data_IF_957465935597
#
_entry.id   IF_957465935597
#
_cell.length_a   1.000
_cell.length_b   1.000
_cell.length_c   1.000
_cell.angle_alpha   90.00
_cell.angle_beta   90.00
_cell.angle_gamma   90.00
#
_symmetry.space_group_name_H-M   'P 1'
#
loop_
_entity.id
_entity.type
_entity.pdbx_description
1 polymer ?
#
# COMPACT_ATOMS: atom_id res chain seq x y z
N UNK A 1 21.86 57.02 31.45
CA UNK A 1 21.09 57.69 31.91
C UNK A 1 19.25 57.67 31.90
N UNK A 2 18.74 57.39 33.26
CA UNK A 2 17.75 57.52 33.23
C UNK A 2 16.49 56.74 32.27
N UNK A 3 15.64 55.44 32.67
CA UNK A 3 14.19 55.81 33.12
C UNK A 3 13.33 56.10 32.23
N UNK A 4 12.44 54.94 31.97
CA UNK A 4 10.98 55.48 32.75
C UNK A 4 9.90 54.41 32.37
N UNK A 5 9.36 53.50 33.09
CA UNK A 5 8.16 52.40 32.83
C UNK A 5 6.79 53.08 32.27
N UNK A 6 6.75 52.30 32.08
CA UNK A 6 5.06 52.81 32.03
C UNK A 6 3.97 51.80 31.62
N UNK A 7 3.22 50.95 32.66
CA UNK A 7 2.54 50.14 32.23
C UNK A 7 0.89 50.84 31.69
N UNK A 8 -0.04 50.10 30.89
CA UNK A 8 -1.28 50.55 30.74
C UNK A 8 -2.27 49.64 30.51
N UNK A 9 -2.65 49.18 31.39
CA UNK A 9 -4.22 47.89 31.37
C UNK A 9 -5.07 49.27 30.83
N UNK A 10 -5.85 48.15 29.15
CA UNK A 10 -7.01 48.74 29.32
C UNK A 10 -7.52 47.44 28.83
N UNK A 11 -9.14 47.32 29.80
CA UNK A 11 -9.84 46.08 29.61
C UNK A 11 -11.16 46.86 28.56
N UNK A 12 -11.50 46.16 27.66
CA UNK A 12 -12.15 46.39 26.96
C UNK A 12 -13.33 44.88 26.92
N UNK A 13 -14.36 45.49 28.22
CA UNK A 13 -15.04 44.75 27.67
C UNK A 13 -16.47 44.60 26.34
N UNK A 14 -17.07 43.47 25.44
CA UNK A 14 -17.75 43.70 24.44
C UNK A 14 -18.72 42.97 24.85
N UNK A 15 -19.95 42.87 24.58
CA UNK A 15 -21.28 42.49 25.54
C UNK A 15 -21.83 41.84 23.86
N UNK A 16 -22.53 40.82 23.50
CA UNK A 16 -23.62 40.71 23.02
C UNK A 16 -23.16 40.65 21.47
N UNK A 17 -23.16 39.12 20.96
CA UNK A 17 -24.72 38.36 19.98
C UNK A 17 -24.69 36.37 20.07
N UNK A 18 -25.93 36.51 20.68
CA UNK A 18 -26.23 35.29 20.52
C UNK A 18 -25.92 34.37 19.10
N UNK A 19 -24.97 33.55 19.02
CA UNK A 19 -25.34 32.48 17.84
C UNK A 19 -25.23 30.95 18.32
N UNK A 20 -26.80 30.45 18.45
CA UNK A 20 -27.07 29.28 18.89
C UNK A 20 -26.90 28.46 17.29
N UNK A 21 -25.64 27.98 17.58
CA UNK A 21 -25.46 27.00 16.33
C UNK A 21 -25.94 25.99 17.02
N UNK A 22 -26.82 25.54 16.02
CA UNK A 22 -27.47 24.04 15.84
C UNK A 22 -26.34 23.29 15.37
N UNK A 23 -26.11 22.20 16.30
CA UNK A 23 -25.66 20.74 16.70
C UNK A 23 -26.35 20.10 15.49
N UNK A 24 -25.85 20.28 14.02
CA UNK A 24 -25.63 19.00 13.03
C UNK A 24 -24.79 18.34 13.46
N UNK A 25 -25.23 17.33 14.29
CA UNK A 25 -24.34 15.85 14.22
C UNK A 25 -23.88 15.31 13.34
N UNK A 26 -22.92 16.17 12.81
CA UNK A 26 -22.15 14.68 11.89
C UNK A 26 -22.17 14.16 12.48
N UNK A 27 -22.53 12.63 11.52
CA UNK A 27 -22.39 11.45 11.82
C UNK A 27 -21.23 10.99 11.45
N UNK A 28 -20.44 10.99 12.03
CA UNK A 28 -18.58 10.89 11.14
C UNK A 28 -18.63 9.51 10.87
N UNK A 29 -18.47 9.27 9.81
CA UNK A 29 -18.61 8.44 8.68
C UNK A 29 -17.17 7.90 9.04
N UNK A 30 -17.26 6.87 10.11
CA UNK A 30 -16.14 6.14 10.29
C UNK A 30 -15.91 5.19 9.45
N UNK A 31 -16.35 4.77 8.00
CA UNK A 31 -15.85 3.94 6.90
C UNK A 31 -14.70 4.63 5.92
N UNK A 32 -14.55 6.41 6.39
CA UNK A 32 -13.66 6.90 5.31
C UNK A 32 -12.51 7.48 5.77
N UNK A 33 -12.03 7.11 6.77
CA UNK A 33 -11.02 7.14 7.35
C UNK A 33 -9.68 5.75 7.64
N UNK A 34 -10.51 4.98 7.62
CA UNK A 34 -9.55 3.49 7.33
C UNK A 34 -9.20 3.18 6.30
N UNK A 35 -10.23 3.62 4.87
CA UNK A 35 -9.72 3.67 3.68
C UNK A 35 -8.48 4.22 3.11
N UNK A 36 -8.19 5.52 3.73
CA UNK A 36 -7.47 6.37 3.11
C UNK A 36 -6.06 6.06 3.99
N UNK A 37 -6.02 5.45 5.73
CA UNK A 37 -4.67 4.69 5.63
C UNK A 37 -4.22 3.71 5.55
N UNK A 38 -4.83 2.57 4.96
CA UNK A 38 -4.16 0.95 4.63
C UNK A 38 -3.77 1.77 2.94
N UNK A 39 -4.33 2.40 2.23
CA UNK A 39 -3.84 2.83 0.56
C UNK A 39 -3.14 3.69 1.10
N UNK A 40 -2.81 4.82 1.99
CA UNK A 40 -1.75 5.65 2.17
C UNK A 40 -0.03 4.64 2.50
N UNK A 41 -0.75 4.13 3.17
CA UNK A 41 0.86 3.23 3.71
C UNK A 41 1.23 2.15 2.75
N UNK A 42 0.15 1.81 2.29
CA UNK A 42 0.44 0.64 0.63
C UNK A 42 1.84 1.76 -0.14
N UNK A 43 0.92 2.94 -0.64
CA UNK A 43 2.01 3.78 -2.03
C UNK A 43 2.79 4.35 -0.81
N UNK A 44 3.13 4.50 0.03
CA UNK A 44 4.15 4.84 0.81
C UNK A 44 5.39 3.79 0.63
N UNK A 45 4.88 2.34 1.26
CA UNK A 45 5.91 1.56 1.08
C UNK A 45 6.53 1.31 -0.60
N UNK A 46 5.51 1.33 -1.90
CA UNK A 46 5.76 0.84 -2.82
C UNK A 46 6.95 2.02 -3.26
N UNK A 47 6.60 3.58 -3.20
CA UNK A 47 7.69 4.63 -3.31
C UNK A 47 8.90 4.24 -2.38
N UNK A 48 9.11 4.15 -1.11
CA UNK A 48 10.65 3.97 -0.87
C UNK A 48 11.29 2.66 -1.35
N UNK A 49 10.66 1.49 -1.79
CA UNK A 49 11.16 0.07 -2.55
C UNK A 49 11.25 0.81 -4.26
N UNK A 50 10.54 1.40 -5.11
CA UNK A 50 11.18 2.49 -5.63
C UNK A 50 11.90 3.16 -5.85
N UNK A 51 12.41 4.30 -4.40
CA UNK A 51 13.18 5.11 -4.19
C UNK A 51 14.49 3.92 -4.20
N UNK A 52 14.92 2.82 -3.69
CA UNK A 52 15.75 1.37 -3.29
C UNK A 52 16.41 1.22 -4.90
N UNK A 53 15.54 0.75 -5.65
CA UNK A 53 15.83 0.96 -6.69
C UNK A 53 16.82 2.10 -7.77
N UNK A 54 15.70 3.05 -7.97
CA UNK A 54 16.70 4.23 -8.11
C UNK A 54 17.58 5.06 -7.98
N UNK A 55 17.78 4.76 -6.44
CA UNK A 55 18.87 4.87 -5.92
C UNK A 55 20.49 3.90 -6.12
N UNK A 56 20.08 2.80 -6.33
CA UNK A 56 20.73 1.97 -6.59
C UNK A 56 20.75 1.85 -8.12
N UNK A 57 20.67 2.29 -9.51
CA UNK A 57 20.34 2.37 -10.52
C UNK A 57 21.98 3.75 -10.61
N UNK A 58 21.49 4.86 -9.75
CA UNK A 58 22.34 6.00 -9.52
C UNK A 58 23.67 5.73 -9.15
N UNK A 59 23.84 4.37 -8.54
CA UNK A 59 24.85 4.43 -7.65
C UNK A 59 25.22 4.64 -6.51
N UNK A 60 23.81 5.29 -5.92
CA UNK A 60 24.02 5.88 -4.52
C UNK A 60 23.76 4.69 -3.40
N UNK A 61 25.17 4.28 -2.61
CA UNK A 61 25.09 3.64 -1.97
C UNK A 61 24.22 3.61 -0.96
N UNK A 62 24.66 4.92 -0.46
CA UNK A 62 24.10 5.35 1.03
C UNK A 62 22.39 5.23 0.60
N UNK A 63 21.75 6.18 -0.15
CA UNK A 63 20.26 6.14 -0.55
C UNK A 63 19.30 4.87 -0.62
N UNK A 64 20.63 4.10 -1.33
CA UNK A 64 19.79 2.66 -1.85
C UNK A 64 19.92 1.80 -0.14
N UNK A 65 20.71 1.98 0.65
CA UNK A 65 20.67 1.31 2.08
C UNK A 65 19.31 2.09 2.70
N UNK A 66 19.56 3.20 3.12
CA UNK A 66 18.55 4.24 4.00
C UNK A 66 17.14 3.83 3.03
N UNK A 67 16.80 3.70 1.76
CA UNK A 67 15.40 3.19 1.25
C UNK A 67 14.91 1.97 1.31
N UNK A 68 15.91 0.85 1.68
CA UNK A 68 15.88 -0.58 1.73
C UNK A 68 14.71 -0.83 3.21
N UNK A 69 16.35 0.48 4.15
CA UNK A 69 15.75 -0.06 5.44
C UNK A 69 14.77 0.60 5.96
N UNK A 70 14.03 1.65 5.39
CA UNK A 70 12.61 2.07 5.09
C UNK A 70 11.80 1.11 5.04
N UNK A 71 12.26 0.49 3.37
CA UNK A 71 11.19 -0.51 3.08
C UNK A 71 10.95 -1.54 3.46
N UNK A 72 12.12 -2.04 4.29
CA UNK A 72 11.92 -3.40 5.04
C UNK A 72 11.45 -2.96 6.39
N UNK A 73 11.36 -2.11 6.84
CA UNK A 73 10.43 -1.24 8.30
C UNK A 73 9.10 -1.43 7.64
N UNK A 74 8.66 -0.16 6.60
CA UNK A 74 7.28 -0.22 6.46
C UNK A 74 6.58 -1.72 6.03
N UNK A 75 7.40 -2.48 5.52
CA UNK A 75 6.74 -3.92 4.78
C UNK A 75 6.49 -4.89 6.31
N UNK A 76 7.93 -4.67 7.10
CA UNK A 76 7.57 -5.45 8.29
C UNK A 76 6.04 -4.68 9.49
N UNK A 77 5.72 -3.75 9.73
CA UNK A 77 4.84 -3.02 9.64
C UNK A 77 3.20 -3.54 9.06
N UNK A 78 3.62 -3.50 7.54
CA UNK A 78 2.56 -3.78 7.42
C UNK A 78 2.15 -5.61 7.19
N UNK A 79 3.10 -6.57 7.64
CA UNK A 79 2.79 -7.82 7.67
C UNK A 79 2.83 -7.94 9.93
N UNK A 80 2.87 -7.42 10.30
CA UNK A 80 2.41 -7.50 11.53
C UNK A 80 0.92 -6.92 11.72
N UNK A 81 0.72 -5.86 10.77
CA UNK A 81 -0.72 -5.45 10.89
C UNK A 81 -1.79 -6.58 9.95
N UNK A 82 -1.41 -7.62 9.36
CA UNK A 82 -1.80 -8.87 8.53
C UNK A 82 -2.11 -10.05 9.27
N UNK A 83 -2.97 -10.26 8.93
CA UNK A 83 -3.94 -11.85 9.26
C UNK A 83 -4.08 -12.64 8.66
N UNK A 84 -3.72 -11.96 7.82
CA UNK A 84 -3.58 -13.18 6.19
C UNK A 84 -2.83 -14.55 5.77
N UNK A 85 -2.81 -15.43 4.85
CA UNK A 85 -2.16 -15.99 4.69
C UNK A 85 -0.81 -15.97 4.07
N UNK A 86 -1.13 -14.37 3.87
CA UNK A 86 0.69 -14.05 2.55
C UNK A 86 1.11 -13.64 3.55
N UNK A 87 1.04 -13.48 5.01
CA UNK A 87 1.88 -12.63 6.30
C UNK A 87 3.11 -13.33 6.03
N UNK A 88 3.49 -14.41 6.37
CA UNK A 88 4.67 -15.13 6.15
C UNK A 88 5.22 -14.94 5.31
N UNK A 89 4.69 -15.39 3.98
CA UNK A 89 5.24 -14.91 2.25
C UNK A 89 5.85 -13.10 2.43
N UNK A 90 5.35 -12.35 3.17
CA UNK A 90 5.53 -10.99 3.45
C UNK A 90 7.11 -10.94 4.09
N UNK A 91 6.59 -11.20 5.57
CA UNK A 91 8.15 -11.45 6.29
C UNK A 91 9.42 -12.09 5.69
N UNK A 92 9.20 -12.86 4.75
CA UNK A 92 10.05 -13.82 4.01
C UNK A 92 10.65 -12.78 2.98
N UNK A 93 10.20 -12.43 2.68
CA UNK A 93 10.46 -10.98 1.45
C UNK A 93 11.12 -9.66 2.16
N UNK A 94 10.74 -9.69 3.67
CA UNK A 94 11.48 -8.37 4.28
C UNK A 94 12.77 -9.34 4.32
N UNK A 95 12.97 -10.86 4.86
CA UNK A 95 14.00 -11.21 5.39
C UNK A 95 15.14 -11.13 4.40
N UNK A 96 14.34 -11.14 2.48
CA UNK A 96 15.26 -11.39 1.16
C UNK A 96 16.06 -9.62 0.98
N UNK A 97 14.76 -8.77 1.40
CA UNK A 97 15.26 -7.39 1.36
C UNK A 97 16.41 -7.01 2.29
N UNK A 98 16.38 -7.64 3.43
CA UNK A 98 17.34 -6.94 4.46
C UNK A 98 18.86 -7.74 4.33
N UNK A 99 18.96 -9.21 3.56
CA UNK A 99 19.86 -9.67 3.19
C UNK A 99 20.78 -8.66 2.02
N UNK A 100 19.92 -7.69 1.31
CA UNK A 100 20.55 -7.43 0.42
C UNK A 100 21.05 -5.76 0.79
N UNK A 101 20.78 -5.65 1.87
CA UNK A 101 21.12 -4.03 2.63
C UNK A 101 22.48 -4.30 2.97
N UNK A 102 23.58 -5.11 3.62
CA UNK A 102 24.97 -5.33 3.83
C UNK A 102 25.46 -5.49 2.19
N UNK A 103 24.67 -5.85 1.32
CA UNK A 103 25.29 -6.20 -0.23
C UNK A 103 25.29 -4.94 -1.09
N UNK A 104 24.09 -4.14 -0.27
CA UNK A 104 24.09 -2.44 -1.08
C UNK A 104 25.37 -1.48 -0.18
N UNK A 105 25.44 -2.19 0.88
CA UNK A 105 26.43 -1.39 1.69
C UNK A 105 28.22 -1.59 0.92
N UNK A 106 28.30 -2.48 0.50
CA UNK A 106 29.04 -3.37 -0.27
C UNK A 106 29.55 -3.03 -1.64
N UNK A 107 27.92 -2.58 -2.30
CA UNK A 107 28.37 -2.22 -3.32
C UNK A 107 28.21 -3.21 -4.64
N UNK A 108 27.68 -4.26 -3.94
CA UNK A 108 28.35 -5.50 -4.44
C UNK A 108 26.72 -6.10 -5.30
N UNK A 109 25.92 -5.11 -5.06
CA UNK A 109 23.94 -5.11 -5.44
C UNK A 109 24.36 -4.85 -6.84
N UNK A 110 24.80 -6.03 -7.75
CA UNK A 110 24.36 -6.17 -9.67
C UNK A 110 23.41 -6.31 -10.37
N UNK A 111 23.44 -5.37 -11.40
CA UNK A 111 22.44 -6.58 -12.20
C UNK A 111 20.77 -5.73 -12.04
N UNK A 112 19.71 -6.58 -12.55
CA UNK A 112 18.55 -6.48 -11.90
C UNK A 112 18.30 -7.39 -10.19
N UNK A 113 19.16 -7.48 -9.77
CA UNK A 113 18.49 -8.82 -8.18
C UNK A 113 18.12 -7.72 -7.34
N UNK A 114 18.14 -6.16 -7.15
CA UNK A 114 17.95 -5.26 -6.23
C UNK A 114 16.22 -5.41 -6.97
N UNK A 115 16.10 -5.00 -8.14
CA UNK A 115 15.03 -4.83 -8.93
C UNK A 115 14.13 -5.77 -8.74
N UNK A 116 14.56 -7.21 -8.73
CA UNK A 116 13.87 -8.05 -8.78
C UNK A 116 13.10 -9.07 -7.23
N UNK A 117 13.98 -8.56 -6.38
CA UNK A 117 13.90 -8.84 -5.03
C UNK A 117 12.66 -7.20 -4.35
N UNK A 118 12.60 -6.05 -5.48
CA UNK A 118 12.01 -5.11 -4.62
C UNK A 118 10.60 -5.52 -5.62
N UNK A 119 10.26 -6.23 -7.05
CA UNK A 119 9.30 -6.71 -7.67
C UNK A 119 8.33 -7.88 -6.73
N UNK A 120 9.51 -8.65 -5.94
CA UNK A 120 8.74 -9.51 -5.50
C UNK A 120 8.08 -8.90 -4.21
N UNK A 121 8.16 -8.27 -3.24
CA UNK A 121 7.91 -7.34 -2.51
C UNK A 121 7.12 -6.88 -2.65
N UNK A 122 6.77 -6.27 -3.81
CA UNK A 122 5.95 -5.36 -4.49
C UNK A 122 4.52 -6.15 -4.60
N UNK A 123 4.74 -7.41 -5.03
CA UNK A 123 3.80 -8.49 -5.55
C UNK A 123 3.48 -9.50 -4.20
N UNK A 124 4.16 -9.35 -3.16
CA UNK A 124 3.74 -9.85 -1.95
C UNK A 124 2.93 -8.85 -0.98
N UNK A 125 3.21 -7.58 -1.29
CA UNK A 125 2.51 -6.41 -0.62
C UNK A 125 1.05 -5.91 -1.47
N UNK A 126 1.05 -6.31 -2.60
CA UNK A 126 0.38 -5.85 -3.26
C UNK A 126 -1.10 -7.12 -3.36
N UNK A 127 -0.61 -8.42 -3.20
CA UNK A 127 -1.49 -9.68 -2.61
C UNK A 127 -2.07 -9.67 -1.06
N UNK A 128 -0.66 -9.53 -0.69
CA UNK A 128 -1.38 -9.18 1.22
C UNK A 128 -2.74 -8.07 1.34
N UNK A 129 -2.17 -7.08 0.57
CA UNK A 129 -3.15 -6.11 0.48
C UNK A 129 -4.87 -6.13 0.03
N UNK A 130 -4.88 -7.01 -1.22
CA UNK A 130 -6.34 -7.73 -2.14
C UNK A 130 -6.38 -9.24 -1.10
N UNK A 131 -5.52 -9.67 -0.39
CA UNK A 131 -6.52 -10.39 0.75
C UNK A 131 -6.95 -9.75 1.67
N UNK A 132 -6.15 -8.63 2.02
CA UNK A 132 -6.74 -8.08 3.65
C UNK A 132 -8.49 -7.59 2.74
N UNK A 133 -8.68 -7.04 1.74
CA UNK A 133 -9.67 -5.97 0.89
C UNK A 133 -10.71 -7.24 0.70
N UNK A 134 -10.56 -8.79 0.40
CA UNK A 134 -11.23 -9.72 -0.20
C UNK A 134 -11.92 -10.29 0.96
N UNK A 135 -11.62 -9.92 2.41
CA UNK A 135 -11.08 -10.18 3.86
C UNK A 135 -12.22 -10.06 4.42
N UNK A 136 -12.81 -8.48 3.57
CA UNK A 136 -13.33 -7.59 4.93
C UNK A 136 -14.51 -7.23 3.75
N UNK A 137 -15.63 -7.28 4.54
CA UNK A 137 -16.76 -6.45 3.98
C UNK A 137 -16.74 -6.72 2.06
N UNK A 138 -18.48 -6.28 1.59
CA UNK A 138 -18.41 -6.16 -0.23
C UNK A 138 -17.24 -5.60 -0.96
N UNK A 139 -17.17 -6.30 -2.27
CA UNK A 139 -15.79 -5.83 -2.94
C UNK A 139 -16.10 -4.82 -4.37
N UNK A 140 -17.80 -4.64 -4.44
CA UNK A 140 -18.06 -3.62 -5.00
C UNK A 140 -17.00 -2.31 -4.16
N UNK A 141 -17.28 -1.79 -3.31
CA UNK A 141 -16.92 -0.60 -2.74
C UNK A 141 -15.56 -0.68 -2.85
N UNK A 142 -14.65 -2.07 -2.88
CA UNK A 142 -13.27 -1.83 -2.79
C UNK A 142 -12.83 -2.53 -4.54
N UNK A 143 -13.24 -2.13 -5.43
CA UNK A 143 -12.69 -2.09 -6.74
C UNK A 143 -11.33 -0.98 -6.90
N UNK A 144 -11.57 -0.03 -6.33
CA UNK A 144 -10.19 0.79 -6.85
C UNK A 144 -9.06 0.22 -5.68
N UNK A 145 -9.38 -0.45 -4.69
CA UNK A 145 -8.27 -0.54 -4.10
C UNK A 145 -7.73 -1.99 -4.82
N UNK A 146 -8.18 -3.13 -5.14
CA UNK A 146 -8.47 -4.59 -5.67
C UNK A 146 -7.78 -3.46 -6.63
N UNK A 147 -8.20 -2.88 -8.03
CA UNK A 147 -7.29 -2.77 -9.04
C UNK A 147 -6.44 -2.36 -8.45
N UNK A 148 -5.75 -1.05 -8.00
CA UNK A 148 -4.81 -0.97 -7.78
C UNK A 148 -3.98 -1.90 -6.86
N UNK A 149 -4.18 -2.92 -6.75
CA UNK A 149 -3.02 -3.76 -5.64
C UNK A 149 -2.87 -4.67 -6.85
N UNK A 150 -3.69 -5.25 -7.82
CA UNK A 150 -3.88 -5.75 -8.75
C UNK A 150 -2.99 -5.76 -9.95
N UNK A 151 -2.96 -4.18 -10.26
CA UNK A 151 -1.64 -3.77 -11.31
C UNK A 151 0.02 -3.66 -10.07
N UNK A 152 -0.04 -3.70 -8.91
CA UNK A 152 0.77 -3.86 -8.40
C UNK A 152 1.49 -5.02 -8.68
N UNK A 153 0.66 -5.90 -8.48
CA UNK A 153 1.01 -7.89 -8.29
C UNK A 153 1.65 -7.99 -9.74
N UNK A 154 1.10 -7.11 -11.01
CA UNK A 154 1.14 -7.34 -12.29
C UNK A 154 2.13 -7.04 -12.86
N UNK A 155 2.94 -5.85 -12.33
CA UNK A 155 4.03 -4.86 -12.39
C UNK A 155 4.83 -5.84 -11.65
N UNK A 156 5.09 -6.16 -10.49
CA UNK A 156 6.27 -7.20 -9.69
C UNK A 156 5.83 -8.80 -10.44
N UNK A 157 5.17 -9.27 -10.85
CA UNK A 157 4.64 -10.39 -11.88
C UNK A 157 6.03 -10.07 -13.21
N UNK A 158 5.85 -9.16 -13.55
CA UNK A 158 6.42 -9.22 -14.97
C UNK A 158 8.15 -8.78 -15.06
N UNK A 159 8.48 -8.07 -14.20
CA UNK A 159 9.70 -7.71 -13.58
C UNK A 159 10.36 -9.36 -12.97
N UNK A 160 9.91 -10.44 -12.41
CA UNK A 160 10.01 -11.58 -11.92
C UNK A 160 10.06 -12.82 -13.67
N UNK A 161 9.75 -12.35 -14.63
CA UNK A 161 9.31 -13.03 -15.75
C UNK A 161 9.21 -14.69 -15.78
N UNK A 162 9.22 -14.96 -16.40
CA UNK A 162 9.03 -16.37 -17.02
C UNK A 162 7.62 -17.27 -17.48
N UNK A 163 7.18 -17.93 -17.39
CA UNK A 163 5.93 -18.72 -18.00
C UNK A 163 4.86 -18.38 -16.62
N UNK A 164 5.22 -18.52 -15.22
CA UNK A 164 4.55 -18.32 -14.10
C UNK A 164 3.82 -16.72 -14.40
N UNK A 165 5.25 -16.33 -14.82
CA UNK A 165 4.49 -14.62 -14.99
C UNK A 165 3.12 -14.22 -16.20
N UNK A 166 3.42 -15.10 -17.17
CA UNK A 166 2.54 -15.05 -18.42
C UNK A 166 1.08 -15.45 -17.83
N UNK A 167 0.85 -16.92 -17.59
CA UNK A 167 -0.12 -17.60 -16.94
C UNK A 167 -0.84 -16.26 -16.03
N UNK A 168 0.45 -15.62 -15.11
CA UNK A 168 -0.14 -15.15 -14.02
C UNK A 168 -1.01 -13.82 -14.14
N UNK A 169 -0.25 -13.19 -15.88
CA UNK A 169 -0.66 -12.02 -16.05
C UNK A 169 -2.10 -12.27 -16.72
N UNK A 170 -2.57 -13.51 -17.31
CA UNK A 170 -3.60 -13.63 -17.80
C UNK A 170 -4.51 -13.56 -16.78
N UNK A 171 -4.00 -14.48 -15.86
CA UNK A 171 -5.29 -14.51 -14.65
C UNK A 171 -6.02 -13.12 -14.03
N UNK A 172 -4.24 -12.19 -13.89
CA UNK A 172 -4.59 -10.67 -13.21
C UNK A 172 -5.63 -9.68 -14.24
N UNK A 173 -5.09 -10.07 -15.49
CA UNK A 173 -6.41 -9.07 -16.29
C UNK A 173 -7.25 -9.83 -16.42
N UNK A 174 -7.64 -10.77 -16.36
CA UNK A 174 -9.29 -11.38 -16.30
C UNK A 174 -9.89 -11.05 -14.90
N UNK A 175 -8.94 -10.88 -13.72
CA UNK A 175 -9.72 -10.68 -12.59
C UNK A 175 -9.96 -9.16 -12.95
N UNK A 176 -8.86 -8.35 -13.66
CA UNK A 176 -9.21 -6.52 -13.53
C UNK A 176 -10.62 -6.49 -14.29
N UNK A 177 -10.56 -7.08 -15.39
CA UNK A 177 -11.80 -7.11 -16.41
C UNK A 177 -13.47 -7.60 -15.14
N UNK A 178 -13.14 -8.63 -14.71
CA UNK A 178 -14.49 -8.71 -13.37
C UNK A 178 -14.55 -7.70 -12.75
N UNK A 179 -13.16 -7.16 -12.14
CA UNK A 179 -13.53 -6.26 -11.34
C UNK A 179 -13.94 -4.87 -12.09
N UNK A 180 -13.67 -4.56 -13.56
CA UNK A 180 -14.23 -3.27 -13.72
C UNK A 180 -16.32 -3.59 -14.20
N UNK A 181 -16.32 -5.14 -14.48
CA UNK A 181 -17.91 -5.19 -14.25
C UNK A 181 -18.44 -5.28 -12.62
N UNK A 182 -17.66 -5.75 -11.64
CA UNK A 182 -18.05 -5.07 -10.23
C UNK A 182 -18.34 -3.53 -10.47
N UNK A 183 -16.87 -2.89 -10.84
CA UNK A 183 -17.35 -1.49 -10.36
C UNK A 183 -18.56 -0.41 -11.31
N UNK A 184 -18.90 -1.01 -12.07
CA UNK A 184 -20.57 -1.00 -12.20
C UNK A 184 -21.48 -1.18 -11.64
N UNK A 185 -21.46 -1.62 -10.53
CA UNK A 185 -22.62 -1.28 -9.67
C UNK A 185 -23.71 -2.44 -10.30
N UNK A 186 -24.90 -2.07 -9.26
CA UNK A 186 -26.09 -2.79 -9.27
C UNK A 186 -26.24 -4.08 -9.05
N UNK A 187 -27.30 -4.53 -9.70
CA UNK A 187 -27.42 -6.27 -9.70
C UNK A 187 -26.63 -7.03 -10.20
N UNK A 188 -26.35 -6.79 -11.25
CA UNK A 188 -24.98 -7.49 -12.00
C UNK A 188 -23.64 -7.78 -11.20
N UNK A 189 -23.44 -6.05 -10.63
CA UNK A 189 -22.27 -6.23 -9.63
C UNK A 189 -22.52 -7.41 -8.63
N UNK A 190 -23.38 -7.65 -7.95
CA UNK A 190 -23.82 -8.64 -6.79
C UNK A 190 -23.80 -9.83 -7.27
N UNK A 191 -23.62 -10.42 -8.42
CA UNK A 191 -23.91 -11.51 -9.16
C UNK A 191 -22.06 -11.68 -9.86
N UNK A 192 -21.94 -10.88 -9.71
CA UNK A 192 -20.19 -11.15 -10.52
C UNK A 192 -19.18 -11.46 -9.23
N UNK A 193 -19.79 -10.61 -8.02
CA UNK A 193 -18.84 -10.69 -6.62
C UNK A 193 -18.08 -12.09 -6.14
N UNK A 194 -19.06 -13.60 -6.75
CA UNK A 194 -18.77 -14.52 -6.05
C UNK A 194 -17.45 -15.01 -7.03
N UNK A 195 -17.51 -14.98 -8.21
CA UNK A 195 -16.38 -14.65 -10.03
C UNK A 195 -15.68 -14.23 -9.51
N UNK A 196 -15.87 -12.96 -9.24
CA UNK A 196 -14.40 -12.00 -8.77
C UNK A 196 -13.68 -12.31 -7.48
N UNK A 197 -14.40 -12.80 -6.36
CA UNK A 197 -13.86 -13.51 -4.95
C UNK A 197 -12.94 -14.48 -5.58
N UNK A 198 -13.71 -15.58 -6.53
CA UNK A 198 -12.84 -17.10 -7.06
C UNK A 198 -11.35 -16.65 -7.59
N UNK A 199 -11.91 -15.27 -8.52
CA UNK A 199 -10.06 -14.90 -9.43
C UNK A 199 -9.37 -14.64 -8.42
N UNK A 200 -9.93 -13.90 -7.82
CA UNK A 200 -8.52 -13.20 -6.77
C UNK A 200 -8.11 -14.31 -5.86
N UNK A 201 -9.01 -15.02 -5.64
CA UNK A 201 -8.38 -16.04 -4.90
C UNK A 201 -7.26 -17.20 -5.69
N UNK A 202 -7.61 -17.33 -6.90
CA UNK A 202 -6.67 -17.52 -7.92
C UNK A 202 -5.24 -16.76 -8.09
N UNK A 203 -5.38 -15.46 -8.37
CA UNK A 203 -4.24 -14.41 -7.98
C UNK A 203 -3.65 -14.82 -7.13
N UNK A 204 -3.81 -14.67 -5.73
CA UNK A 204 -3.57 -14.96 -4.53
C UNK A 204 -3.02 -16.07 -4.12
N UNK A 205 -3.18 -17.57 -4.89
CA UNK A 205 -2.70 -18.49 -4.61
C UNK A 205 -1.44 -19.13 -5.45
N UNK A 206 -1.67 -17.84 -6.61
CA UNK A 206 -0.11 -18.32 -7.72
C UNK A 206 1.10 -17.22 -7.10
N UNK A 207 0.34 -16.29 -6.20
CA UNK A 207 1.49 -15.23 -5.73
C UNK A 207 2.18 -15.98 -4.61
N UNK A 208 1.37 -16.89 -3.84
CA UNK A 208 1.60 -17.83 -2.99
C UNK A 208 2.60 -18.82 -3.53
N UNK A 209 2.30 -19.66 -4.52
CA UNK A 209 3.20 -20.06 -5.05
C UNK A 209 4.60 -19.83 -5.73
N UNK A 210 5.02 -18.33 -6.10
CA UNK A 210 6.21 -17.50 -6.35
C UNK A 210 6.79 -17.55 -5.41
N UNK A 211 6.10 -17.29 -4.27
CA UNK A 211 7.23 -16.20 -3.37
C UNK A 211 7.34 -17.59 -2.63
#
# INVERSE_FOLDING_TARGET
MKKILLNVVVSLAIVGFAQTASVSASVVDFSTTVRSAFQANTDSTVALLDKAVAANAKGDKAGTVQALQASTTALEAEAKSSTGSLKDKLVGQVSNLKKLIPLAQAGLLKGNMLQKAVSLAKTALGANQIEKLIGSGNLISKVSGLTKNLNLVKTGLSVVGGSTASSGNSLINTALGSLSKLGKGGAVAKAAEPAVKSQLNSVLGLVKGIL
#
